data_IF_151183037153
#
_entry.id   IF_151183037153
#
_cell.length_a   1.000
_cell.length_b   1.000
_cell.length_c   1.000
_cell.angle_alpha   90.00
_cell.angle_beta   90.00
_cell.angle_gamma   90.00
#
_symmetry.space_group_name_H-M   'P 1'
#
loop_
_entity.id
_entity.type
_entity.pdbx_description
1 polymer ?
#
# COMPACT_ATOMS: atom_id res chain seq x y z
N UNK A 1 35.48 -5.39 3.25
CA UNK A 1 36.64 -5.26 4.13
C UNK A 1 36.37 -6.11 5.85
N UNK A 2 36.70 -7.19 5.70
CA UNK A 2 36.67 -8.02 7.21
C UNK A 2 38.33 -7.59 7.86
N UNK A 3 37.69 -7.16 9.00
CA UNK A 3 38.75 -6.69 9.72
C UNK A 3 39.31 -7.88 10.16
N UNK A 4 40.71 -7.55 10.49
CA UNK A 4 41.71 -9.00 11.09
C UNK A 4 41.43 -8.90 12.66
N UNK A 5 41.78 -10.32 13.37
CA UNK A 5 41.73 -11.29 14.17
C UNK A 5 42.60 -9.93 15.14
N UNK A 6 43.64 -9.50 14.71
CA UNK A 6 44.14 -8.43 15.90
C UNK A 6 44.01 -6.94 16.09
N UNK A 7 42.40 -6.93 15.37
CA UNK A 7 41.87 -5.07 15.22
C UNK A 7 41.14 -5.40 16.41
N UNK A 8 40.37 -6.59 16.78
CA UNK A 8 39.30 -7.01 17.70
C UNK A 8 39.84 -6.99 18.94
N UNK A 9 41.30 -7.68 18.95
CA UNK A 9 42.35 -7.60 20.08
C UNK A 9 42.79 -6.11 20.88
N UNK A 10 42.37 -5.46 20.40
CA UNK A 10 43.05 -3.75 20.64
C UNK A 10 41.77 -3.03 21.27
N UNK A 11 40.24 -3.85 20.98
CA UNK A 11 38.89 -3.03 21.18
C UNK A 11 38.61 -3.82 22.98
N UNK A 12 39.63 -4.66 23.24
CA UNK A 12 39.14 -5.57 24.66
C UNK A 12 39.44 -4.81 25.42
N UNK A 13 40.55 -3.60 25.59
CA UNK A 13 41.02 -3.01 26.77
C UNK A 13 40.19 -1.97 26.98
N UNK A 14 38.83 -1.06 26.15
CA UNK A 14 38.14 -0.77 27.10
C UNK A 14 37.44 -0.01 26.06
N UNK A 15 36.19 -0.93 26.00
CA UNK A 15 35.07 0.05 25.20
C UNK A 15 34.10 0.82 26.16
N UNK A 16 34.29 2.39 25.34
CA UNK A 16 33.14 3.11 26.54
C UNK A 16 31.88 2.37 25.53
N UNK A 17 31.21 2.54 26.31
CA UNK A 17 29.49 2.28 26.35
C UNK A 17 29.43 3.13 24.56
N UNK A 18 29.96 3.94 24.59
CA UNK A 18 29.57 4.72 23.27
C UNK A 18 30.25 4.01 22.36
N UNK A 19 31.52 3.56 22.24
CA UNK A 19 32.09 2.83 20.85
C UNK A 19 31.31 1.49 20.70
N UNK A 20 30.84 0.87 21.41
CA UNK A 20 29.50 -0.02 21.28
C UNK A 20 27.96 -0.08 20.19
N UNK A 21 27.33 1.28 21.35
CA UNK A 21 27.01 1.81 20.33
C UNK A 21 26.62 2.58 19.12
N UNK A 22 28.59 2.95 18.52
CA UNK A 22 28.54 3.44 17.51
C UNK A 22 28.87 2.77 16.03
N UNK A 23 28.47 1.14 16.78
CA UNK A 23 28.64 -0.14 15.88
C UNK A 23 27.06 -0.74 15.53
N UNK A 24 26.16 -0.13 16.32
CA UNK A 24 25.21 -1.07 15.64
C UNK A 24 23.94 -0.05 14.99
N UNK A 25 24.47 0.76 13.84
CA UNK A 25 23.20 1.79 13.28
C UNK A 25 22.83 0.47 12.52
N UNK A 26 21.75 0.55 12.62
CA UNK A 26 20.34 -0.75 12.38
C UNK A 26 19.90 0.05 11.11
N UNK A 27 20.57 -0.17 10.08
CA UNK A 27 20.19 0.25 8.42
C UNK A 27 18.38 -0.65 8.27
N UNK A 28 17.49 0.09 7.75
CA UNK A 28 16.07 -0.34 7.74
C UNK A 28 16.80 -1.07 6.15
N UNK A 29 15.89 -1.85 5.52
CA UNK A 29 15.49 -2.23 4.07
C UNK A 29 14.15 -2.04 4.10
N UNK A 30 13.49 -1.66 2.95
CA UNK A 30 12.41 -0.98 2.73
C UNK A 30 11.93 -2.15 1.38
N UNK A 31 11.19 -3.09 1.51
CA UNK A 31 10.61 -3.99 -0.24
C UNK A 31 9.37 -3.38 -0.20
N UNK A 32 8.92 -2.80 -1.40
CA UNK A 32 7.89 -2.77 -2.02
C UNK A 32 7.41 -2.94 -3.02
N UNK A 33 5.97 -2.89 -3.33
CA UNK A 33 5.63 -3.10 -4.73
C UNK A 33 4.32 -2.08 -4.70
N UNK A 34 3.61 -2.72 -6.28
CA UNK A 34 2.51 -1.75 -6.72
C UNK A 34 1.00 -2.87 -6.21
N UNK A 35 -0.12 -1.73 -5.61
CA UNK A 35 -0.98 -2.29 -5.71
C UNK A 35 -2.23 -1.39 -6.40
N UNK A 36 -2.98 -2.16 -7.33
CA UNK A 36 -4.01 -1.41 -7.96
C UNK A 36 -3.56 -1.11 -9.24
N UNK A 37 -4.06 -1.71 -10.60
CA UNK A 37 -3.90 -0.79 -11.62
C UNK A 37 -3.25 0.88 -11.75
N UNK A 38 -2.33 0.92 -11.99
CA UNK A 38 -1.65 2.23 -12.89
C UNK A 38 -3.25 3.29 -13.44
N UNK A 39 -3.43 2.76 -14.36
CA UNK A 39 -4.53 3.08 -15.60
C UNK A 39 -6.08 3.97 -15.16
N UNK A 40 -6.43 4.51 -16.02
CA UNK A 40 -7.27 5.44 -15.37
C UNK A 40 -8.73 4.25 -14.81
N UNK A 41 -9.84 4.46 -14.15
CA UNK A 41 -10.92 4.18 -13.56
C UNK A 41 -12.02 4.90 -13.77
N UNK A 42 -13.26 4.19 -13.87
CA UNK A 42 -14.60 4.68 -14.38
C UNK A 42 -15.66 4.38 -13.11
N UNK A 43 -15.83 2.91 -13.16
CA UNK A 43 -16.43 2.16 -12.73
C UNK A 43 -16.13 0.64 -13.03
N UNK A 44 -16.01 -0.14 -11.69
CA UNK A 44 -16.29 -1.85 -11.82
C UNK A 44 -16.89 -2.17 -12.91
N UNK A 45 -17.97 -2.02 -13.82
CA UNK A 45 -19.08 -2.36 -14.78
C UNK A 45 -17.75 -1.71 -16.36
N UNK A 46 -17.00 -0.57 -15.81
CA UNK A 46 -16.70 -0.22 -16.99
C UNK A 46 -15.90 -1.34 -17.95
N UNK A 47 -16.76 -1.49 -19.56
CA UNK A 47 -15.26 -2.33 -20.41
C UNK A 47 -14.45 -2.19 -20.28
N UNK A 48 -13.40 -1.36 -20.42
CA UNK A 48 -12.00 -0.79 -20.59
C UNK A 48 -11.56 0.00 -19.15
N UNK A 49 -12.39 0.58 -18.11
CA UNK A 49 -11.14 1.50 -17.24
C UNK A 49 -12.11 0.24 -15.72
N UNK A 50 -11.91 -0.53 -15.63
CA UNK A 50 -12.51 -1.06 -14.31
C UNK A 50 -11.79 -1.27 -13.29
N UNK A 51 -10.56 -1.77 -13.11
CA UNK A 51 -9.21 -2.49 -12.56
C UNK A 51 -9.76 -2.19 -11.13
N UNK A 52 -8.99 -1.35 -11.39
CA UNK A 52 -9.07 -0.64 -9.55
C UNK A 52 -9.44 0.92 -9.54
N UNK A 53 -10.26 1.33 -8.11
CA UNK A 53 -10.65 2.79 -8.26
C UNK A 53 -9.53 3.39 -7.26
N UNK A 54 -8.44 2.78 -6.68
CA UNK A 54 -6.86 3.10 -5.83
C UNK A 54 -5.49 2.55 -7.11
N UNK A 55 -4.47 3.76 -7.20
CA UNK A 55 -2.95 3.19 -7.11
C UNK A 55 -2.39 3.51 -6.09
N UNK A 56 -1.58 2.68 -5.90
CA UNK A 56 -0.65 2.63 -4.46
C UNK A 56 0.73 1.42 -4.31
N UNK A 57 1.29 1.91 -3.76
CA UNK A 57 2.78 1.35 -3.28
C UNK A 57 3.00 1.37 -1.91
N UNK A 58 3.21 -0.55 -1.83
CA UNK A 58 2.79 -0.98 -0.27
C UNK A 58 4.10 -2.24 0.01
N UNK A 59 4.18 -2.75 1.31
CA UNK A 59 5.11 -3.55 1.61
C UNK A 59 5.72 -3.65 2.99
N UNK A 60 6.72 -3.87 2.81
CA UNK A 60 7.47 -3.89 4.37
C UNK A 60 8.83 -3.25 4.51
N UNK A 61 8.71 -2.71 5.99
CA UNK A 61 10.27 -1.68 6.19
C UNK A 61 10.76 -3.16 7.41
N UNK A 62 11.95 -3.11 7.92
CA UNK A 62 12.27 -4.26 8.59
C UNK A 62 14.36 -3.77 8.98
N UNK A 63 14.45 -4.26 9.66
CA UNK A 63 16.01 -4.07 9.96
C UNK A 63 16.53 -4.90 8.96
N UNK A 64 17.87 -4.43 8.56
CA UNK A 64 18.59 -5.44 7.25
C UNK A 64 18.91 -6.81 8.10
N UNK A 65 19.61 -6.72 9.21
CA UNK A 65 20.24 -8.21 9.70
C UNK A 65 19.11 -9.09 10.13
N UNK A 66 17.59 -9.12 9.94
CA UNK A 66 16.53 -9.88 9.75
C UNK A 66 16.37 -10.28 8.89
N UNK A 67 16.55 -9.78 7.13
CA UNK A 67 15.92 -10.01 6.16
C UNK A 67 16.23 -11.17 6.05
N UNK A 68 17.35 -11.70 6.01
CA UNK A 68 17.40 -12.94 5.62
C UNK A 68 16.84 -13.84 6.04
N UNK A 69 16.77 -14.48 7.26
CA UNK A 69 16.02 -14.66 8.05
C UNK A 69 14.29 -15.16 7.91
N UNK A 70 14.06 -13.72 7.19
CA UNK A 70 12.37 -13.37 6.94
C UNK A 70 12.74 -14.08 4.87
N UNK A 71 13.56 -13.64 4.29
CA UNK A 71 13.55 -14.66 3.54
C UNK A 71 13.39 -16.06 3.73
N UNK A 72 14.58 -16.74 3.96
CA UNK A 72 14.20 -18.04 4.23
C UNK A 72 13.31 -18.68 4.64
N UNK A 73 12.22 -18.06 5.80
CA UNK A 73 10.89 -18.28 6.32
C UNK A 73 10.28 -18.04 5.00
N UNK A 74 9.98 -17.17 4.29
CA UNK A 74 9.11 -17.71 3.58
C UNK A 74 9.37 -18.11 2.70
N UNK A 75 10.62 -18.24 1.77
CA UNK A 75 10.75 -19.40 1.05
C UNK A 75 9.98 -21.02 1.37
N UNK A 76 10.25 -21.15 2.54
CA UNK A 76 10.00 -22.26 3.34
C UNK A 76 8.31 -22.59 3.06
N UNK A 77 7.62 -21.35 3.66
CA UNK A 77 5.88 -21.45 3.65
C UNK A 77 5.93 -21.43 2.34
N UNK A 78 6.10 -20.59 1.43
CA UNK A 78 5.74 -20.76 -0.39
C UNK A 78 6.05 -22.21 -0.60
N UNK A 79 6.92 -22.79 -0.92
CA UNK A 79 7.23 -23.83 -1.14
C UNK A 79 6.46 -25.21 -0.44
N UNK A 80 5.73 -25.02 0.62
CA UNK A 80 4.98 -26.18 1.50
C UNK A 80 3.54 -25.77 0.90
N UNK A 81 3.35 -24.46 1.36
CA UNK A 81 1.93 -23.76 0.51
C UNK A 81 1.56 -24.39 -0.49
N UNK A 82 2.72 -23.94 -2.09
CA UNK A 82 2.15 -24.59 -3.29
C UNK A 82 3.10 -25.48 -3.69
N UNK A 83 3.27 -26.62 -3.14
CA UNK A 83 4.14 -27.76 -3.37
C UNK A 83 3.58 -28.18 -4.90
N UNK A 84 2.36 -28.25 -4.39
CA UNK A 84 1.66 -28.60 -5.77
C UNK A 84 1.76 -28.55 -7.31
N UNK A 85 1.33 -27.15 -7.43
CA UNK A 85 1.67 -26.20 -8.21
C UNK A 85 3.34 -26.01 -8.43
N UNK A 86 4.56 -26.22 -7.93
CA UNK A 86 5.97 -25.80 -8.01
C UNK A 86 6.61 -27.62 -8.60
N UNK A 87 5.77 -28.54 -7.88
CA UNK A 87 6.04 -29.71 -8.67
C UNK A 87 5.41 -30.05 -10.35
N UNK A 88 4.35 -29.43 -10.41
CA UNK A 88 3.39 -29.45 -11.50
C UNK A 88 3.95 -28.56 -12.80
N UNK A 89 4.90 -26.94 -12.35
CA UNK A 89 5.37 -26.50 -13.05
C UNK A 89 7.01 -27.09 -13.92
N UNK A 90 7.31 -27.95 -13.12
CA UNK A 90 8.82 -28.49 -13.83
C UNK A 90 10.45 -27.62 -13.36
N UNK A 91 9.87 -26.46 -12.76
CA UNK A 91 10.84 -25.12 -12.68
C UNK A 91 10.83 -25.69 -10.98
N UNK A 92 12.91 -24.93 -11.01
CA UNK A 92 13.15 -25.21 -9.68
C UNK A 92 12.71 -24.62 -8.42
N UNK A 93 11.96 -24.59 -6.86
CA UNK A 93 10.88 -23.68 -6.20
C UNK A 93 11.68 -22.65 -6.29
N UNK A 94 13.04 -22.22 -6.10
CA UNK A 94 13.47 -20.78 -5.80
C UNK A 94 13.45 -19.72 -6.88
N UNK A 95 13.38 -20.54 -8.10
CA UNK A 95 13.03 -19.94 -9.47
C UNK A 95 11.00 -19.78 -9.62
N UNK A 96 10.26 -20.27 -9.15
CA UNK A 96 9.40 -20.68 -9.14
C UNK A 96 8.36 -19.16 -8.22
N UNK A 97 7.66 -18.49 -8.99
CA UNK A 97 6.64 -17.50 -8.00
C UNK A 97 5.25 -17.86 -8.61
N UNK A 98 4.48 -17.17 -7.60
CA UNK A 98 3.36 -16.94 -6.99
C UNK A 98 2.90 -15.67 -7.14
N UNK A 99 2.27 -14.79 -8.13
CA UNK A 99 1.82 -13.42 -8.08
C UNK A 99 0.50 -13.68 -7.01
N UNK A 100 0.70 -12.86 -5.93
CA UNK A 100 -0.19 -12.44 -4.77
C UNK A 100 -1.60 -12.43 -5.46
N UNK A 101 -2.10 -11.61 -6.21
CA UNK A 101 -3.19 -11.49 -6.89
C UNK A 101 -3.79 -12.58 -7.70
N UNK A 102 -2.96 -13.55 -7.70
CA UNK A 102 -3.26 -15.02 -8.34
C UNK A 102 -3.43 -15.80 -6.95
N UNK A 103 -2.72 -15.38 -5.92
CA UNK A 103 -3.21 -16.73 -5.02
C UNK A 103 -4.35 -15.94 -4.43
N UNK A 104 -4.31 -15.01 -4.15
CA UNK A 104 -5.82 -14.24 -3.11
C UNK A 104 -6.98 -13.96 -4.06
N UNK A 105 -7.27 -14.93 -4.58
CA UNK A 105 -8.86 -14.69 -5.87
C UNK A 105 -9.48 -14.95 -4.49
N UNK A 106 -10.86 -14.71 -5.13
CA UNK A 106 -12.16 -15.09 -3.96
C UNK A 106 -11.92 -17.00 -3.88
N UNK A 107 -11.95 -17.33 -5.29
CA UNK A 107 -12.25 -18.94 -5.53
C UNK A 107 -10.91 -19.21 -4.63
N UNK A 108 -10.10 -18.71 -5.02
CA UNK A 108 -9.10 -19.28 -3.84
C UNK A 108 -9.14 -19.96 -2.18
N UNK A 109 -9.93 -18.61 -1.42
CA UNK A 109 -9.52 -18.19 -0.72
C UNK A 109 -11.00 -19.16 -0.18
N UNK A 110 -11.94 -19.55 -0.97
CA UNK A 110 -13.24 -19.85 -0.95
C UNK A 110 -12.53 -21.64 -0.81
N UNK A 111 -12.01 -21.69 -1.48
CA UNK A 111 -11.27 -23.18 -1.86
C UNK A 111 -10.65 -24.00 -0.89
N UNK A 112 -9.04 -23.15 -1.04
CA UNK A 112 -7.91 -23.27 0.15
C UNK A 112 -7.97 -22.19 0.96
N UNK A 113 -8.83 -21.54 1.76
CA UNK A 113 -8.31 -20.14 2.24
C UNK A 113 -8.50 -21.51 4.04
N UNK A 114 -8.05 -22.37 4.01
CA UNK A 114 -7.96 -23.25 5.48
C UNK A 114 -6.57 -23.40 5.57
N UNK A 115 -5.67 -23.29 4.38
CA UNK A 115 -4.29 -23.41 4.12
C UNK A 115 -3.40 -22.08 3.87
N UNK A 116 -3.97 -21.21 2.74
CA UNK A 116 -3.89 -20.08 3.00
C UNK A 116 -3.62 -19.02 4.36
N UNK A 117 -4.86 -19.07 5.10
CA UNK A 117 -5.08 -17.93 6.16
C UNK A 117 -3.88 -18.34 7.31
N UNK A 118 -3.56 -19.74 7.43
CA UNK A 118 -2.60 -19.69 8.00
C UNK A 118 -1.51 -19.80 7.63
N UNK A 119 -0.78 -19.79 6.72
CA UNK A 119 0.33 -19.55 5.79
C UNK A 119 0.67 -18.29 5.95
N UNK A 120 -0.47 -17.12 5.78
CA UNK A 120 0.15 -15.43 5.73
C UNK A 120 -0.35 -15.13 7.53
N UNK A 121 -0.85 -15.51 8.13
CA UNK A 121 -0.73 -15.36 9.80
C UNK A 121 1.02 -15.55 10.13
N UNK A 122 1.45 -16.91 9.55
CA UNK A 122 2.77 -17.56 9.70
C UNK A 122 4.22 -16.15 9.75
N UNK A 123 3.41 -15.80 8.01
CA UNK A 123 4.32 -15.00 7.60
C UNK A 123 4.45 -13.42 8.12
N UNK A 124 3.35 -12.95 8.42
CA UNK A 124 3.02 -11.91 9.23
C UNK A 124 3.47 -12.02 10.54
N UNK A 125 3.21 -13.00 11.58
CA UNK A 125 3.85 -12.92 12.70
C UNK A 125 5.38 -12.83 12.68
N UNK A 126 5.51 -13.68 11.56
CA UNK A 126 7.13 -13.89 11.53
C UNK A 126 8.35 -12.75 11.26
N UNK A 127 7.21 -11.67 10.07
CA UNK A 127 8.07 -10.24 10.22
C UNK A 127 7.97 -9.32 11.40
N UNK A 128 6.55 -9.80 11.81
CA UNK A 128 6.22 -8.76 13.47
C UNK A 128 7.93 -9.33 14.44
N UNK A 129 7.71 -10.33 14.52
CA UNK A 129 8.73 -10.46 15.36
C UNK A 129 10.16 -10.55 14.99
N UNK A 130 10.75 -9.85 13.95
CA UNK A 130 11.99 -9.64 13.48
C UNK A 130 11.31 -8.02 13.46
N UNK A 131 10.72 -7.28 13.91
CA UNK A 131 10.79 -5.99 14.57
C UNK A 131 10.38 -5.55 12.82
N UNK A 132 9.99 -6.12 11.91
CA UNK A 132 9.54 -5.49 10.54
C UNK A 132 7.77 -4.91 10.80
N UNK A 133 7.76 -3.72 9.74
CA UNK A 133 5.91 -3.16 9.77
C UNK A 133 6.19 -3.32 8.38
N UNK A 134 4.62 -3.38 8.27
CA UNK A 134 3.80 -2.67 6.64
C UNK A 134 3.93 -1.60 6.43
N UNK A 135 4.16 -1.44 5.09
CA UNK A 135 4.22 0.27 4.99
C UNK A 135 3.24 0.56 3.90
N UNK A 136 2.49 1.57 3.40
CA UNK A 136 1.79 1.42 2.49
C UNK A 136 1.32 3.18 2.24
N UNK A 137 1.21 3.21 0.96
CA UNK A 137 0.78 4.59 0.47
C UNK A 137 -0.17 4.55 -0.60
N UNK A 138 -1.46 4.98 -1.00
CA UNK A 138 -2.33 4.93 -1.85
C UNK A 138 -3.06 6.09 -2.07
N UNK A 139 -3.65 6.51 -3.23
CA UNK A 139 -4.19 7.10 -3.75
C UNK A 139 -5.73 6.86 -4.81
N UNK A 140 -6.84 7.32 -4.19
CA UNK A 140 -8.06 7.12 -4.82
C UNK A 140 -8.07 7.78 -5.99
N UNK A 141 -8.17 7.00 -6.96
CA UNK A 141 -8.01 8.04 -8.60
C UNK A 141 -9.05 8.76 -8.70
N UNK A 142 -9.35 9.96 -9.32
CA UNK A 142 -10.15 10.54 -10.08
C UNK A 142 -10.76 9.87 -11.10
N UNK A 143 -12.58 9.74 -10.99
CA UNK A 143 -13.13 9.25 -11.97
C UNK A 143 -13.34 9.41 -13.35
N UNK A 144 -12.67 8.99 -14.04
CA UNK A 144 -12.55 9.48 -15.56
C UNK A 144 -11.54 9.21 -16.47
N UNK A 145 -11.48 9.36 -17.66
CA UNK A 145 -10.11 9.27 -18.84
C UNK A 145 -9.23 10.39 -18.08
N UNK A 146 -7.96 10.29 -18.68
CA UNK A 146 -6.68 11.34 -18.54
C UNK A 146 -7.17 12.62 -19.35
N UNK A 147 -8.40 12.83 -20.59
CA UNK A 147 -8.87 14.18 -21.05
C UNK A 147 -9.92 14.55 -20.08
N UNK A 148 -10.78 13.81 -19.24
CA UNK A 148 -11.52 14.47 -18.26
C UNK A 148 -11.18 14.62 -16.77
N UNK A 149 -9.87 14.55 -16.30
CA UNK A 149 -9.28 14.38 -15.17
C UNK A 149 -7.98 14.98 -15.01
N UNK A 150 -7.42 14.73 -16.22
CA UNK A 150 -5.96 15.75 -16.30
C UNK A 150 -4.93 14.54 -15.41
N UNK A 151 -5.21 14.37 -15.03
CA UNK A 151 -4.09 12.90 -14.32
C UNK A 151 -3.49 12.19 -15.20
N UNK A 152 -2.20 12.27 -15.85
CA UNK A 152 -1.53 10.77 -16.73
C UNK A 152 -1.24 9.59 -15.52
N UNK A 153 -1.14 8.74 -16.21
CA UNK A 153 -0.59 7.18 -15.34
C UNK A 153 0.70 7.92 -14.38
N UNK A 154 1.58 8.79 -15.84
CA UNK A 154 2.99 8.95 -14.68
C UNK A 154 3.21 10.06 -13.97
N UNK A 155 2.15 11.43 -13.74
CA UNK A 155 2.09 12.04 -12.48
C UNK A 155 1.58 11.09 -10.97
N UNK A 156 0.35 9.98 -11.23
CA UNK A 156 -0.01 9.76 -10.74
C UNK A 156 1.24 8.62 -9.97
N UNK A 157 1.68 7.91 -10.67
CA UNK A 157 2.94 7.00 -10.31
C UNK A 157 3.68 8.16 -9.40
N UNK A 158 4.47 9.01 -10.15
CA UNK A 158 5.68 9.51 -9.49
C UNK A 158 5.12 10.26 -8.50
N UNK A 159 3.69 10.73 -8.17
CA UNK A 159 3.19 11.27 -7.18
C UNK A 159 2.99 10.69 -5.95
N UNK A 160 2.49 9.66 -5.87
CA UNK A 160 2.32 8.03 -4.65
C UNK A 160 3.83 7.35 -4.39
N UNK A 161 4.87 7.39 -5.62
CA UNK A 161 6.17 7.06 -5.39
C UNK A 161 6.96 8.15 -4.24
N UNK A 162 6.80 9.04 -4.55
CA UNK A 162 7.23 10.22 -3.88
C UNK A 162 6.62 10.53 -2.35
N UNK A 163 5.37 9.83 -2.39
CA UNK A 163 4.83 9.73 -0.90
C UNK A 163 4.98 8.21 -0.23
N UNK A 164 5.24 7.53 -1.04
CA UNK A 164 6.11 6.29 -0.11
C UNK A 164 7.40 6.57 0.48
N UNK A 165 8.22 7.52 -0.18
CA UNK A 165 9.60 7.35 -0.36
C UNK A 165 9.30 7.98 1.19
N UNK A 166 8.54 9.31 1.20
CA UNK A 166 8.29 10.23 2.47
C UNK A 166 8.21 9.45 3.55
N UNK A 167 7.03 8.48 3.66
CA UNK A 167 6.86 7.65 4.57
C UNK A 167 7.44 6.88 5.21
N UNK A 168 8.90 6.16 4.54
CA UNK A 168 9.27 5.44 4.93
C UNK A 168 10.57 5.96 5.35
N UNK A 169 11.08 7.44 4.88
CA UNK A 169 11.77 8.12 5.34
C UNK A 169 11.59 8.66 6.53
N UNK A 170 10.27 8.61 6.95
CA UNK A 170 10.06 9.61 8.21
C UNK A 170 9.80 8.31 9.66
N UNK A 171 9.46 7.23 8.62
CA UNK A 171 9.51 6.04 9.75
C UNK A 171 11.58 6.04 10.43
N UNK A 172 11.67 6.04 9.25
CA UNK A 172 13.67 5.71 9.33
C UNK A 172 13.79 7.05 10.47
N UNK A 173 13.86 8.71 10.23
CA UNK A 173 13.95 8.97 10.69
C UNK A 173 13.58 9.30 12.19
N UNK A 174 12.06 8.52 12.82
CA UNK A 174 11.86 8.01 13.89
C UNK A 174 12.64 7.35 14.46
N UNK A 175 13.36 6.67 14.16
CA UNK A 175 13.87 5.78 14.72
C UNK A 175 16.12 5.77 14.25
N UNK A 176 16.02 7.35 13.98
CA UNK A 176 17.12 7.81 13.68
C UNK A 176 18.03 6.97 12.98
N UNK A 177 17.45 6.19 11.99
CA UNK A 177 18.00 5.05 11.24
C UNK A 177 17.82 5.59 9.81
N UNK A 178 19.11 5.23 9.09
CA UNK A 178 19.48 5.18 7.55
C UNK A 178 18.38 3.95 6.67
N UNK A 179 17.94 3.83 5.59
CA UNK A 179 17.46 3.17 4.69
C UNK A 179 17.37 3.15 3.40
N UNK A 180 17.73 1.71 3.10
CA UNK A 180 17.41 1.40 1.43
C UNK A 180 16.36 1.16 0.98
N UNK A 181 15.40 1.25 0.34
CA UNK A 181 14.07 0.72 -0.39
C UNK A 181 14.19 0.00 -1.76
N UNK A 182 13.55 -0.99 -1.98
CA UNK A 182 13.75 -1.90 -3.03
C UNK A 182 12.16 -1.97 -3.78
N UNK A 183 12.31 -2.01 -4.74
CA UNK A 183 11.00 -1.92 -5.88
C UNK A 183 10.95 -3.60 -6.45
N UNK A 184 10.07 -3.80 -6.74
CA UNK A 184 9.86 -4.57 -8.40
C UNK A 184 10.05 -4.03 -9.60
N UNK A 185 11.11 -5.27 -10.45
CA UNK A 185 11.43 -4.99 -11.83
C UNK A 185 10.56 -3.98 -12.52
N UNK A 186 10.53 -3.25 -13.50
CA UNK A 186 9.54 -2.75 -14.29
C UNK A 186 9.85 -2.60 -15.38
N UNK A 187 9.34 -2.82 -16.55
CA UNK A 187 9.74 -2.06 -18.05
C UNK A 187 10.88 -1.72 -17.92
N UNK A 188 11.97 -2.11 -18.90
CA UNK A 188 13.11 -0.93 -18.87
C UNK A 188 13.28 0.75 -19.12
N UNK A 189 12.06 0.86 -19.48
CA UNK A 189 11.56 2.57 -20.05
C UNK A 189 11.19 2.91 -19.21
N UNK A 190 10.65 2.50 -18.47
CA UNK A 190 9.61 3.35 -17.23
C UNK A 190 10.54 3.10 -16.55
N UNK A 191 11.37 2.06 -15.97
CA UNK A 191 12.55 2.23 -15.21
C UNK A 191 13.44 3.30 -14.79
N UNK A 192 14.17 4.10 -16.03
CA UNK A 192 15.00 4.73 -16.22
C UNK A 192 14.32 6.04 -15.70
N UNK A 193 13.36 6.27 -15.73
CA UNK A 193 12.34 7.92 -15.87
C UNK A 193 11.77 7.74 -14.24
N UNK A 194 11.29 6.26 -13.92
CA UNK A 194 11.42 6.44 -12.51
C UNK A 194 12.23 6.46 -11.65
N UNK A 195 13.64 5.97 -11.73
CA UNK A 195 14.44 5.88 -11.03
C UNK A 195 15.32 7.49 -11.43
N UNK A 196 15.11 8.76 -11.86
CA UNK A 196 15.31 9.68 -12.49
C UNK A 196 14.68 10.86 -11.48
N UNK A 197 13.32 10.51 -11.62
CA UNK A 197 11.91 11.03 -10.41
C UNK A 197 12.92 10.85 -9.43
N UNK A 198 12.93 9.84 -8.83
CA UNK A 198 13.49 9.28 -7.27
C UNK A 198 14.67 10.03 -6.82
N UNK A 199 15.24 9.70 -7.82
CA UNK A 199 16.94 10.52 -7.72
C UNK A 199 16.79 12.05 -7.07
N UNK A 200 15.98 12.36 -8.15
CA UNK A 200 15.87 14.04 -8.19
C UNK A 200 15.38 14.41 -7.10
N UNK A 201 14.18 14.03 -6.38
CA UNK A 201 13.52 13.69 -5.41
C UNK A 201 14.28 13.80 -3.96
N UNK A 202 14.93 12.69 -4.30
CA UNK A 202 15.79 12.49 -2.70
C UNK A 202 17.41 13.12 -2.67
N UNK A 203 17.94 13.56 -3.54
CA UNK A 203 18.92 14.60 -3.72
C UNK A 203 18.60 16.11 -3.85
N UNK A 204 17.42 16.84 -3.81
CA UNK A 204 17.64 17.93 -3.77
C UNK A 204 17.33 18.29 -2.66
N UNK A 205 17.75 19.89 -3.08
CA UNK A 205 18.00 20.72 -1.64
C UNK A 205 16.62 21.12 -0.87
N UNK A 206 15.76 20.93 -1.18
CA UNK A 206 13.88 21.47 -1.25
C UNK A 206 13.64 19.86 -0.25
N UNK A 207 14.39 19.26 -0.40
CA UNK A 207 13.99 18.04 0.19
C UNK A 207 13.91 17.58 1.94
N UNK A 208 12.68 17.26 2.46
CA UNK A 208 12.64 17.61 4.13
C UNK A 208 13.79 16.44 4.98
N UNK A 209 14.00 17.00 6.12
CA UNK A 209 15.61 16.37 6.51
C UNK A 209 15.42 14.59 6.73
N UNK A 210 14.29 14.27 6.89
CA UNK A 210 13.90 13.36 6.89
C UNK A 210 14.26 12.28 5.87
N UNK A 211 14.03 13.09 4.78
CA UNK A 211 14.22 12.32 3.13
C UNK A 211 15.85 11.93 3.00
N UNK A 212 16.98 12.53 4.62
CA UNK A 212 18.14 12.64 3.74
C UNK A 212 18.72 10.79 4.55
N UNK A 213 17.47 9.89 5.41
CA UNK A 213 17.63 9.00 5.70
C UNK A 213 17.42 7.72 4.73
N UNK A 214 17.44 8.15 3.35
CA UNK A 214 16.92 7.05 2.09
C UNK A 214 18.39 7.75 1.55
N UNK A 215 19.29 6.70 1.77
CA UNK A 215 20.89 6.79 1.41
C UNK A 215 20.94 6.55 -0.19
N UNK A 216 20.41 6.14 -1.06
CA UNK A 216 20.43 5.69 -2.21
C UNK A 216 18.98 6.30 -3.02
N UNK A 217 18.92 6.22 -4.40
CA UNK A 217 17.81 5.85 -4.97
C UNK A 217 17.18 4.79 -5.63
N UNK A 218 15.77 4.43 -5.40
CA UNK A 218 14.93 2.96 -4.75
C UNK A 218 15.81 2.12 -6.02
N UNK A 219 16.19 0.79 -5.63
CA UNK A 219 16.84 -0.18 -6.53
C UNK A 219 15.71 -1.17 -7.11
N UNK A 220 15.74 -1.27 -8.02
CA UNK A 220 14.48 -2.58 -8.36
C UNK A 220 15.40 -3.79 -8.61
N UNK A 221 15.04 -4.90 -8.21
CA UNK A 221 14.77 -6.13 -7.94
C UNK A 221 13.65 -7.22 -8.71
N UNK A 222 14.36 -7.93 -9.36
CA UNK A 222 13.66 -9.18 -10.17
C UNK A 222 13.07 -10.34 -8.95
N UNK A 223 11.67 -9.90 -9.16
CA UNK A 223 10.88 -10.89 -8.23
C UNK A 223 11.20 -12.12 -8.13
N UNK A 224 11.03 -13.08 -9.22
CA UNK A 224 11.40 -14.05 -9.11
C UNK A 224 12.69 -14.84 -8.87
N UNK A 225 13.66 -13.80 -8.49
CA UNK A 225 15.09 -14.22 -8.18
C UNK A 225 14.46 -14.10 -6.02
N UNK A 226 14.11 -12.73 -5.75
CA UNK A 226 13.99 -12.59 -4.39
C UNK A 226 12.24 -12.94 -3.72
N UNK A 227 12.58 -13.75 -2.78
CA UNK A 227 11.18 -14.05 -1.94
C UNK A 227 10.87 -12.96 -1.05
N UNK A 228 11.65 -11.98 -0.56
CA UNK A 228 11.34 -10.58 -0.24
C UNK A 228 10.69 -10.30 -0.66
N UNK A 229 10.82 -10.01 -2.35
CA UNK A 229 9.78 -8.75 -3.00
C UNK A 229 8.17 -9.81 -3.53
N UNK A 230 8.74 -11.57 -3.49
CA UNK A 230 7.45 -11.90 -3.47
C UNK A 230 6.35 -11.63 -2.93
N UNK A 231 7.05 -11.71 -1.25
CA UNK A 231 5.97 -11.16 0.24
C UNK A 231 5.56 -10.01 0.11
N UNK A 232 6.21 -8.91 -0.32
CA UNK A 232 5.85 -7.43 -1.00
C UNK A 232 4.72 -7.45 -1.78
N UNK A 233 4.33 -8.40 -2.76
CA UNK A 233 3.30 -8.71 -3.86
C UNK A 233 1.92 -9.04 -3.02
N UNK A 234 2.47 -9.89 -1.98
CA UNK A 234 1.30 -10.83 -1.65
C UNK A 234 0.62 -9.42 -0.09
N UNK A 235 1.54 -8.89 0.26
CA UNK A 235 0.90 -8.05 1.00
C UNK A 235 0.45 -6.75 0.22
N UNK A 236 0.41 -6.14 -1.29
CA UNK A 236 0.07 -5.32 -1.93
C UNK A 236 -1.26 -5.93 -2.75
N UNK A 237 -1.26 -7.12 -2.48
CA UNK A 237 -2.49 -8.10 -3.10
C UNK A 237 -3.87 -8.11 -2.17
N UNK A 238 -3.08 -8.38 -0.57
CA UNK A 238 -4.19 -8.49 0.21
C UNK A 238 -4.63 -7.06 0.10
N UNK A 239 -3.84 -5.89 0.40
CA UNK A 239 -4.06 -4.64 0.59
C UNK A 239 -5.30 -3.89 -0.61
N UNK A 240 -4.30 -4.02 -1.48
CA UNK A 240 -5.20 -4.32 -3.24
C UNK A 240 -6.93 -4.81 -2.49
N UNK A 241 -6.79 -6.04 -2.62
CA UNK A 241 -8.29 -6.36 -2.59
C UNK A 241 -9.45 -5.83 -1.42
N UNK A 242 -8.35 -5.56 -0.17
CA UNK A 242 -9.34 -4.24 1.23
C UNK A 242 -9.50 -3.71 1.03
N UNK A 243 -9.08 -2.80 -0.23
CA UNK A 243 -9.35 -1.02 -0.24
C UNK A 243 -10.07 -1.28 -1.78
N UNK A 244 -10.02 -2.39 -2.54
CA UNK A 244 -11.22 -2.74 -3.61
C UNK A 244 -12.36 -3.11 -2.99
N UNK A 245 -12.80 -3.74 -2.02
CA UNK A 245 -13.64 -4.09 -1.23
C UNK A 245 -14.45 -2.43 -0.95
N UNK A 246 -13.98 -1.92 0.05
CA UNK A 246 -14.18 -0.36 0.69
C UNK A 246 -14.78 0.34 -0.32
N UNK A 247 -14.56 0.11 -1.76
CA UNK A 247 -14.53 1.55 -2.73
C UNK A 247 -15.37 0.99 -3.58
N UNK A 248 -15.78 -0.53 -3.80
CA UNK A 248 -16.47 -0.72 -4.78
C UNK A 248 -17.45 -1.68 -4.38
N UNK A 249 -18.74 -1.13 -4.36
CA UNK A 249 -20.04 -1.74 -4.38
C UNK A 249 -20.35 -3.19 -3.99
N UNK A 250 -20.05 -3.40 -5.71
CA UNK A 250 -20.10 -5.13 -6.06
C UNK A 250 -18.88 -5.84 -5.79
N UNK A 251 -18.02 -5.36 -4.87
CA UNK A 251 -16.72 -6.19 -4.81
C UNK A 251 -16.83 -7.39 -4.08
N UNK A 252 -16.53 -8.43 -5.02
CA UNK A 252 -16.18 -9.65 -4.37
C UNK A 252 -15.28 -10.17 -3.30
N UNK A 253 -14.37 -9.07 -2.82
CA UNK A 253 -13.34 -9.52 -2.05
C UNK A 253 -13.72 -9.16 -0.62
N UNK A 254 -15.15 -9.42 -0.35
CA UNK A 254 -15.68 -9.22 1.34
C UNK A 254 -14.75 -9.66 2.42
N UNK A 255 -14.00 -11.09 1.59
CA UNK A 255 -13.25 -12.15 2.79
C UNK A 255 -11.79 -10.93 3.24
N UNK A 256 -11.64 -10.09 2.27
CA UNK A 256 -10.12 -9.59 2.48
C UNK A 256 -10.06 -8.42 3.48
N UNK A 257 -11.07 -7.35 4.00
CA UNK A 257 -10.96 -6.90 5.40
C UNK A 257 -10.68 -7.46 6.53
N UNK A 258 -10.99 -8.96 6.96
CA UNK A 258 -10.81 -9.90 7.77
C UNK A 258 -9.42 -10.25 7.88
N UNK A 259 -9.29 -10.76 6.64
CA UNK A 259 -8.22 -11.42 6.27
C UNK A 259 -6.76 -10.23 6.90
N UNK A 260 -7.08 -9.13 6.50
CA UNK A 260 -6.22 -7.83 6.84
C UNK A 260 -6.14 -7.80 8.50
N UNK A 261 -6.78 -7.75 9.16
CA UNK A 261 -7.08 -7.54 10.30
C UNK A 261 -6.73 -8.86 10.87
N UNK A 262 -6.87 -9.77 10.68
CA UNK A 262 -6.23 -11.05 11.23
C UNK A 262 -4.45 -11.18 11.14
N UNK A 263 -4.27 -10.78 9.78
CA UNK A 263 -2.75 -10.46 9.55
C UNK A 263 -2.04 -9.11 10.39
N UNK A 264 -2.57 -8.08 10.33
CA UNK A 264 -1.91 -7.10 11.45
C UNK A 264 -2.30 -7.33 12.78
N UNK A 265 -3.12 -8.03 13.49
CA UNK A 265 -3.61 -8.44 14.36
C UNK A 265 -2.18 -9.55 15.22
N UNK A 266 -1.54 -10.26 14.13
CA UNK A 266 0.06 -10.26 14.53
C UNK A 266 1.03 -9.88 15.54
N UNK A 267 1.04 -8.44 15.18
CA UNK A 267 1.97 -7.27 15.52
C UNK A 267 1.38 -7.58 17.73
N UNK A 268 2.14 -8.13 18.24
CA UNK A 268 2.18 -7.74 19.87
C UNK A 268 3.43 -6.84 20.18
N UNK A 269 2.15 -6.08 20.70
CA UNK A 269 3.03 -4.65 21.36
C UNK A 269 3.05 -3.94 20.41
N UNK A 270 3.87 -4.42 19.65
CA UNK A 270 4.19 -3.19 18.03
C UNK A 270 2.95 -2.84 17.35
N UNK A 271 3.05 -1.77 16.78
CA UNK A 271 2.33 -1.10 15.22
C UNK A 271 2.57 -2.19 14.47
N UNK A 272 1.56 -2.72 13.76
CA UNK A 272 1.55 -3.22 12.53
C UNK A 272 1.99 -3.11 11.83
N UNK A 273 1.44 -1.48 11.26
CA UNK A 273 2.08 -0.34 10.34
C UNK A 273 2.83 1.04 10.60
N UNK A 274 3.74 1.48 9.84
CA UNK A 274 4.16 2.61 9.82
C UNK A 274 3.33 3.68 10.61
N UNK A 275 3.22 5.17 10.83
CA UNK A 275 2.29 5.65 11.27
C UNK A 275 2.05 6.54 10.45
N UNK A 276 2.25 6.97 9.08
CA UNK A 276 1.41 7.46 8.26
C UNK A 276 1.34 6.28 7.07
N UNK A 277 1.18 5.43 7.39
CA UNK A 277 0.28 4.27 5.96
C UNK A 277 -1.03 5.08 6.04
N UNK A 278 -1.34 4.95 4.56
CA UNK A 278 -2.59 5.66 4.23
C UNK A 278 -3.51 5.69 2.81
N UNK A 279 -4.41 5.69 2.57
CA UNK A 279 -4.85 5.94 0.92
C UNK A 279 -5.12 7.53 1.31
N UNK A 280 -4.89 8.63 0.15
CA UNK A 280 -5.48 9.57 0.11
C UNK A 280 -6.67 9.96 -0.93
N UNK A 281 -7.33 11.12 -0.65
CA UNK A 281 -8.41 10.97 -1.68
C UNK A 281 -7.38 11.75 -2.93
N UNK A 282 -8.15 12.04 -4.14
CA UNK A 282 -7.21 12.57 -5.15
C UNK A 282 -7.14 14.20 -4.94
N UNK A 283 -6.19 14.92 -5.14
CA UNK A 283 -5.66 16.72 -4.93
C UNK A 283 -6.63 17.63 -5.17
N UNK A 284 -7.42 17.19 -5.85
CA UNK A 284 -8.57 18.53 -6.50
C UNK A 284 -9.85 18.23 -5.88
N UNK A 285 -9.73 16.74 -5.36
CA UNK A 285 -11.38 16.67 -3.95
C UNK A 285 -11.08 17.00 -2.68
N UNK A 286 -9.80 18.30 -2.24
CA UNK A 286 -9.61 18.78 -1.30
C UNK A 286 -10.94 19.01 -0.53
N UNK A 287 -11.62 19.34 -1.30
CA UNK A 287 -12.62 19.75 -0.25
C UNK A 287 -13.44 18.94 0.26
N UNK A 288 -13.37 18.18 1.35
CA UNK A 288 -14.31 17.01 2.43
C UNK A 288 -13.98 15.67 2.17
N UNK A 289 -13.18 15.27 1.78
CA UNK A 289 -12.87 13.66 1.95
C UNK A 289 -11.75 13.29 3.21
N UNK A 290 -11.53 12.38 4.68
CA UNK A 290 -10.87 12.08 5.12
C UNK A 290 -9.37 11.04 4.41
N UNK A 291 -8.52 10.87 4.86
CA UNK A 291 -7.34 9.94 4.04
C UNK A 291 -8.10 8.55 5.09
N UNK A 292 -8.02 7.64 4.31
CA UNK A 292 -8.08 6.04 4.66
C UNK A 292 -7.09 5.36 5.16
N UNK A 293 -7.76 5.37 6.44
CA UNK A 293 -6.05 4.74 7.33
C UNK A 293 -6.22 3.34 7.70
N UNK A 294 -5.53 2.31 8.05
CA UNK A 294 -5.35 1.20 8.15
C UNK A 294 -6.77 0.55 8.88
N UNK A 295 -7.63 1.04 9.79
CA UNK A 295 -8.61 0.58 11.01
C UNK A 295 -9.77 1.13 9.84
N UNK A 296 -9.75 1.84 8.75
CA UNK A 296 -10.93 1.90 7.79
C UNK A 296 -11.00 0.75 7.12
N UNK A 297 -9.74 -0.25 6.61
CA UNK A 297 -9.27 -0.90 5.79
C UNK A 297 -9.53 -2.28 6.43
N UNK A 298 -9.43 -2.33 7.29
CA UNK A 298 -9.69 -4.12 8.16
C UNK A 298 -11.79 -3.87 8.57
N UNK A 299 -12.23 -2.94 8.27
CA UNK A 299 -13.41 -2.59 8.46
C UNK A 299 -14.33 -3.73 7.29
N UNK A 300 -15.34 -4.21 8.09
CA UNK A 300 -16.29 -4.79 6.80
C UNK A 300 -17.30 -3.28 6.41
N UNK A 301 -17.40 -2.02 6.70
CA UNK A 301 -17.92 -1.11 6.49
C UNK A 301 -17.26 -0.43 5.46
N UNK A 302 -18.26 -0.49 4.00
CA UNK A 302 -17.65 0.04 3.24
C UNK A 302 -17.58 1.40 3.54
N UNK A 303 -16.38 2.18 2.42
CA UNK A 303 -16.07 3.37 2.86
C UNK A 303 -16.90 4.45 1.99
N UNK A 304 -17.76 4.04 0.58
CA UNK A 304 -18.81 4.08 0.09
C UNK A 304 -19.70 4.90 0.92
N UNK A 305 -20.22 4.05 2.19
CA UNK A 305 -21.14 4.20 2.90
C UNK A 305 -21.22 5.48 3.54
N UNK A 306 -19.75 5.53 3.81
CA UNK A 306 -19.44 7.07 5.08
C UNK A 306 -19.91 8.39 4.59
N UNK A 307 -19.85 8.38 3.33
CA UNK A 307 -20.36 9.55 2.32
C UNK A 307 -21.18 10.46 3.03
N UNK A 308 -20.98 11.77 3.47
CA UNK A 308 -21.91 12.22 4.46
C UNK A 308 -23.14 12.39 3.60
N UNK A 309 -24.54 11.91 4.61
CA UNK A 309 -25.64 11.83 3.98
C UNK A 309 -25.93 12.87 2.69
N UNK A 310 -26.11 12.55 1.48
CA UNK A 310 -26.47 13.78 0.73
C UNK A 310 -27.19 14.73 1.53
N UNK A 311 -26.83 15.66 1.58
CA UNK A 311 -27.02 17.17 1.20
C UNK A 311 -28.74 17.06 1.22
N UNK A 312 -29.49 16.82 1.77
CA UNK A 312 -31.20 17.16 1.65
C UNK A 312 -30.88 18.57 0.95
N UNK A 313 -31.24 18.44 -0.07
CA UNK A 313 -31.53 20.09 -1.04
C UNK A 313 -32.11 20.77 0.36
N UNK A 314 -31.51 21.77 0.67
CA UNK A 314 -31.74 22.98 1.19
C UNK A 314 -32.85 24.34 0.51
N UNK A 315 -33.45 23.34 -0.75
CA UNK A 315 -34.09 24.24 -1.71
C UNK A 315 -35.47 23.55 -1.77
N UNK A 316 -36.10 22.94 -0.38
CA UNK A 316 -37.56 23.07 -0.42
C UNK A 316 -38.49 23.05 1.25
N UNK A 317 -37.97 24.53 1.36
CA UNK A 317 -38.50 25.12 2.70
C UNK A 317 -39.96 24.88 2.83
N UNK A 318 -40.95 24.08 2.56
CA UNK A 318 -42.29 23.97 2.46
C UNK A 318 -43.05 22.74 2.37
N UNK A 319 -43.09 22.36 3.14
CA UNK A 319 -43.62 20.85 4.08
C UNK A 319 -44.59 20.49 3.36
N UNK A 320 -45.48 21.40 2.82
CA UNK A 320 -46.90 20.65 1.73
C UNK A 320 -46.38 19.98 0.52
N UNK A 321 -44.91 20.63 -0.33
CA UNK A 321 -44.70 20.16 -1.78
C UNK A 321 -44.15 18.52 -1.44
N UNK A 322 -44.13 18.02 0.01
CA UNK A 322 -43.57 16.88 0.04
C UNK A 322 -44.93 15.68 0.38
N UNK A 323 -45.67 16.44 0.64
CA UNK A 323 -47.09 15.28 0.80
C UNK A 323 -48.08 15.36 -0.37
N UNK A 324 -48.05 16.27 -1.46
CA UNK A 324 -48.76 16.53 -2.42
C UNK A 324 -48.26 16.69 -3.68
N UNK A 325 -47.42 15.50 -4.28
CA UNK A 325 -46.91 15.63 -5.40
C UNK A 325 -47.35 16.18 -6.56
N UNK A 326 -49.03 16.09 -6.96
CA UNK A 326 -49.70 16.65 -8.12
C UNK A 326 -49.81 18.25 -7.96
N UNK A 327 -49.45 18.77 -7.34
CA UNK A 327 -49.14 20.51 -6.63
C UNK A 327 -47.86 21.04 -7.08
N UNK A 328 -46.73 19.84 -7.25
CA UNK A 328 -45.19 20.59 -7.67
C UNK A 328 -45.20 21.24 -8.81
N UNK A 329 -46.19 21.56 -10.12
CA UNK A 329 -46.35 22.09 -11.47
C UNK A 329 -47.31 23.53 -10.75
N UNK A 330 -47.93 23.50 -9.87
CA UNK A 330 -48.70 24.81 -9.42
C UNK A 330 -47.59 25.96 -8.86
N UNK A 331 -46.47 25.40 -8.03
CA UNK A 331 -46.07 26.04 -7.46
C UNK A 331 -44.75 26.57 -8.48
N UNK A 332 -44.37 25.91 -8.99
CA UNK A 332 -43.26 26.39 -10.56
C UNK A 332 -43.96 27.72 -10.84
N UNK A 333 -45.25 27.35 -11.79
CA UNK A 333 -46.05 28.45 -12.23
C UNK A 333 -46.14 29.95 -11.37
N UNK A 334 -46.17 29.78 -9.94
CA UNK A 334 -46.07 30.98 -8.99
C UNK A 334 -44.96 31.64 -8.80
N UNK A 335 -43.90 30.86 -9.08
CA UNK A 335 -42.02 30.92 -8.86
C UNK A 335 -41.75 32.24 -10.45
N UNK A 336 -42.62 31.07 -11.35
CA UNK A 336 -42.27 32.24 -12.84
C UNK A 336 -42.85 33.57 -13.32
N UNK A 337 -43.82 34.17 -12.09
CA UNK A 337 -44.83 35.16 -12.21
C UNK A 337 -44.07 36.44 -11.18
N UNK A 338 -43.06 36.26 -10.01
CA UNK A 338 -42.85 36.99 -9.92
C UNK A 338 -41.50 38.34 -10.76
N UNK A 339 -41.92 39.21 -11.31
CA UNK A 339 -40.93 40.44 -11.60
C UNK A 339 -39.83 40.22 -10.35
N UNK A 340 -38.45 40.36 -10.63
CA UNK A 340 -37.59 40.49 -9.76
C UNK A 340 -37.69 41.95 -9.37
N UNK A 341 -37.67 42.70 -8.16
CA UNK A 341 -37.14 44.11 -7.35
C UNK A 341 -35.97 43.57 -7.00
#
# INVERSE_FOLDING_TARGET
MVASSEQLKRLSESPSMHGLLCYLQIMLLAYIDEFGHIGPYISSRHEKFKDHPVFGYSGFIIPAHNVRPLGAFFESVKSNLLAYEIEQSGKHPKRWEKKGASLLTTRNMEKYGDEIRPAMKRLFRKLYRLHGRVVFVGQIKPVGSKAETGESTTDRSNHVLRQIIKEIAGYADSLDEDVLIFLDSVDTKTREESLSVCASFIYASSSTNSVKRVLEAPMQLESHLYGTTQFADWICALLGRSSHFHLVPDSEFSWAPKLLDEMLACAHKDKATTQYSRIQPYQSNKRKMKSIGILSLRSQKKYVDSQPKKQVDKRMTQKLGLEHPKLADFYETLKKSSPEN
#
